data_IF_349961499676
#
_entry.id   IF_349961499676
#
_cell.length_a   1.000
_cell.length_b   1.000
_cell.length_c   1.000
_cell.angle_alpha   90.00
_cell.angle_beta   90.00
_cell.angle_gamma   90.00
#
_symmetry.space_group_name_H-M   'P 1'
#
loop_
_entity.id
_entity.type
_entity.pdbx_description
1 polymer ?
#
# COMPACT_ATOMS: atom_id res chain seq x y z
N UNK A 1 -9.04 -19.26 -7.04
CA UNK A 1 -9.31 -17.75 -6.45
C UNK A 1 -9.20 -17.71 -4.77
N UNK A 2 -9.91 -18.26 -4.18
CA UNK A 2 -9.87 -17.72 -3.23
C UNK A 2 -8.25 -18.21 -2.46
N UNK A 3 -7.69 -19.46 -2.43
CA UNK A 3 -6.32 -19.57 -2.04
C UNK A 3 -5.39 -18.53 -2.63
N UNK A 4 -5.53 -18.27 -4.07
CA UNK A 4 -5.01 -16.97 -4.83
C UNK A 4 -5.07 -15.44 -3.69
N UNK A 5 -6.55 -15.26 -3.70
CA UNK A 5 -6.72 -13.85 -3.09
C UNK A 5 -6.49 -14.01 -1.40
N UNK A 6 -5.98 -14.85 -1.11
CA UNK A 6 -5.11 -15.18 0.41
C UNK A 6 -3.90 -14.35 0.21
N UNK A 7 -2.90 -15.43 -0.91
CA UNK A 7 -1.67 -15.41 -0.71
C UNK A 7 -1.65 -13.93 -1.36
N UNK A 8 -2.04 -12.95 -2.20
CA UNK A 8 -1.67 -11.76 -2.31
C UNK A 8 -2.02 -11.03 -1.63
N UNK A 9 -2.96 -10.93 -0.25
CA UNK A 9 -3.70 -10.25 0.75
C UNK A 9 -2.26 -10.40 2.01
N UNK A 10 -1.36 -11.62 1.79
CA UNK A 10 -0.43 -11.82 2.77
C UNK A 10 0.44 -10.78 2.24
N UNK A 11 0.79 -11.38 0.94
CA UNK A 11 1.76 -10.44 -0.10
C UNK A 11 1.46 -8.99 0.77
N UNK A 12 0.38 -8.40 0.52
CA UNK A 12 0.32 -7.20 0.26
C UNK A 12 0.59 -6.14 2.16
N UNK A 13 0.18 -7.40 3.33
CA UNK A 13 -0.12 -6.80 4.15
C UNK A 13 2.00 -6.94 4.43
N UNK A 14 3.05 -7.98 3.76
CA UNK A 14 4.29 -7.61 4.25
C UNK A 14 4.95 -6.72 3.67
N UNK A 15 4.38 -6.41 2.52
CA UNK A 15 5.23 -4.95 1.84
C UNK A 15 4.50 -3.84 2.80
N UNK A 16 3.14 -3.51 2.66
CA UNK A 16 2.94 -2.26 3.72
C UNK A 16 3.93 -2.18 5.07
N UNK A 17 3.88 -3.68 5.84
CA UNK A 17 4.27 -3.43 7.45
C UNK A 17 5.67 -2.88 7.10
N UNK A 18 6.49 -3.78 5.99
CA UNK A 18 7.71 -3.34 5.85
C UNK A 18 8.29 -1.52 5.66
N UNK A 19 7.48 -1.25 4.52
CA UNK A 19 7.35 0.45 3.89
C UNK A 19 7.33 0.95 5.09
N UNK A 20 6.01 0.64 6.20
CA UNK A 20 5.62 1.52 7.18
C UNK A 20 7.16 1.31 8.57
N UNK A 21 7.62 0.43 8.72
CA UNK A 21 9.15 0.18 9.62
C UNK A 21 9.66 1.22 9.05
N UNK A 22 10.09 1.17 7.94
CA UNK A 22 11.01 1.73 7.28
C UNK A 22 10.59 3.43 6.93
N UNK A 23 9.95 3.56 7.26
CA UNK A 23 9.23 4.92 7.39
C UNK A 23 9.74 5.54 8.79
N UNK A 24 9.36 4.68 9.77
CA UNK A 24 9.66 5.39 11.23
C UNK A 24 11.14 5.40 11.65
N UNK A 25 11.82 5.01 10.52
CA UNK A 25 13.54 4.39 11.05
C UNK A 25 13.63 6.23 10.82
N UNK A 26 13.32 7.24 10.40
CA UNK A 26 13.76 8.78 10.01
C UNK A 26 12.66 9.63 9.94
N UNK A 27 13.17 10.70 10.92
CA UNK A 27 12.13 11.73 11.33
C UNK A 27 11.51 12.71 10.07
N UNK A 28 12.34 12.39 9.22
CA UNK A 28 12.71 13.47 7.85
C UNK A 28 11.80 12.83 6.76
N UNK A 29 11.40 11.75 6.86
CA UNK A 29 11.08 10.15 5.58
C UNK A 29 10.45 10.82 4.77
N UNK A 30 10.87 10.91 3.49
CA UNK A 30 10.28 11.24 1.91
C UNK A 30 10.09 10.36 1.29
N UNK A 31 9.02 10.37 0.97
CA UNK A 31 8.43 9.06 -0.03
C UNK A 31 8.79 8.60 -0.92
N UNK A 32 9.64 7.26 -1.26
CA UNK A 32 10.57 7.06 -2.30
C UNK A 32 9.89 6.59 -3.21
N UNK A 33 8.80 6.05 -3.58
CA UNK A 33 8.13 4.68 -4.39
C UNK A 33 6.81 4.84 -4.27
N UNK A 34 5.47 4.38 -4.85
CA UNK A 34 4.06 4.88 -5.00
C UNK A 34 3.70 3.89 -3.32
N UNK A 35 4.12 2.63 -3.45
CA UNK A 35 3.66 2.09 -1.53
C UNK A 35 3.92 3.67 -0.60
N UNK A 36 4.82 4.41 -0.51
CA UNK A 36 5.73 5.77 0.40
C UNK A 36 4.30 6.17 0.15
N UNK A 37 4.19 6.71 -1.22
CA UNK A 37 3.39 8.20 -1.68
C UNK A 37 1.78 7.71 -0.76
N UNK A 38 1.45 6.50 -1.30
CA UNK A 38 -0.19 6.04 -0.75
C UNK A 38 0.29 5.64 0.49
N UNK A 39 0.67 5.75 1.42
CA UNK A 39 0.48 5.55 2.92
C UNK A 39 0.94 6.93 3.34
N UNK A 40 1.65 8.08 2.41
CA UNK A 40 1.77 9.38 3.49
C UNK A 40 0.30 9.79 3.13
N UNK A 41 -0.16 9.72 1.67
CA UNK A 41 -1.34 10.24 1.85
C UNK A 41 -2.55 9.41 2.71
N UNK A 42 -2.43 8.48 3.40
CA UNK A 42 -3.21 7.73 4.33
C UNK A 42 -3.49 8.35 5.50
N UNK A 43 -2.08 9.18 5.69
CA UNK A 43 -2.33 9.55 7.44
C UNK A 43 -2.55 10.79 7.02
N UNK A 44 -3.07 11.38 6.04
CA UNK A 44 -4.32 12.95 6.29
C UNK A 44 -5.43 11.92 6.63
N UNK A 45 -6.11 13.08 7.82
CA UNK A 45 -6.85 12.58 8.54
C UNK A 45 -8.04 13.29 7.90
N UNK A 46 -8.13 14.45 7.12
CA UNK A 46 -8.87 15.35 6.52
C UNK A 46 -9.17 14.40 4.84
N UNK A 47 -8.93 13.32 4.59
CA UNK A 47 -8.81 12.78 3.32
C UNK A 47 -10.74 12.55 3.51
N UNK A 48 -10.97 13.16 2.35
CA UNK A 48 -12.47 12.82 2.06
C UNK A 48 -12.56 10.98 2.12
N UNK A 49 -12.05 10.49 0.68
CA UNK A 49 -11.80 8.80 1.13
C UNK A 49 -11.13 7.98 1.66
N UNK A 50 -11.17 7.85 2.60
CA UNK A 50 -9.91 6.94 3.45
C UNK A 50 -9.23 5.86 2.64
N UNK A 51 -8.18 5.83 3.08
CA UNK A 51 -6.83 4.75 2.40
C UNK A 51 -7.08 3.87 3.64
N UNK A 52 -8.00 2.97 3.40
CA UNK A 52 -7.87 1.77 4.57
C UNK A 52 -6.60 0.65 4.36
N UNK A 53 -6.27 -0.19 5.38
CA UNK A 53 -5.35 -0.94 4.69
C UNK A 53 -5.89 -1.94 3.66
N UNK A 54 -7.15 -2.12 3.21
CA UNK A 54 -7.32 -3.18 2.68
C UNK A 54 -7.76 -2.34 0.89
N UNK A 55 -7.95 -0.44 1.16
CA UNK A 55 -8.08 0.17 0.14
C UNK A 55 -6.46 0.15 -0.42
N UNK A 56 -5.76 0.16 0.30
CA UNK A 56 -4.51 0.71 -0.24
C UNK A 56 -4.02 -0.95 -1.29
N UNK A 57 -4.22 -2.03 -0.06
CA UNK A 57 -3.80 -3.59 -0.35
C UNK A 57 -4.69 -3.14 -1.92
N UNK A 58 -5.78 -3.36 -2.40
CA UNK A 58 -6.76 -2.91 -3.69
C UNK A 58 -5.79 -2.28 -4.43
N UNK A 59 -5.59 -1.01 -4.10
CA UNK A 59 -5.09 0.05 -5.38
C UNK A 59 -4.13 -0.27 -5.61
N UNK A 60 -2.45 -0.84 -4.82
CA UNK A 60 -1.81 -1.80 -5.03
C UNK A 60 -1.54 -3.11 -6.43
N UNK A 61 -2.66 -3.22 -6.13
CA UNK A 61 -3.19 -4.81 -6.53
C UNK A 61 -3.40 -4.29 -8.44
N UNK A 62 -4.15 -3.57 -8.30
CA UNK A 62 -4.74 -3.07 -9.52
C UNK A 62 -4.25 -2.21 -10.28
N UNK A 63 -3.04 -1.49 -10.04
CA UNK A 63 -1.92 -1.01 -10.98
C UNK A 63 -1.32 -1.82 -11.25
N UNK A 64 -0.67 -2.73 -10.46
CA UNK A 64 0.29 -4.10 -10.77
C UNK A 64 -0.42 -4.89 -11.59
N UNK A 65 -1.43 -5.43 -11.79
CA UNK A 65 -2.22 -6.55 -12.50
C UNK A 65 -2.67 -5.85 -13.73
N UNK A 66 -3.43 -4.12 -13.91
CA UNK A 66 -3.38 -3.19 -14.84
C UNK A 66 -2.23 -3.40 -16.16
N UNK A 67 -1.37 -3.29 -14.85
CA UNK A 67 0.21 -2.97 -16.12
C UNK A 67 0.63 -4.30 -16.85
N UNK A 68 0.34 -5.04 -16.48
CA UNK A 68 0.37 -7.00 -16.75
C UNK A 68 -0.35 -7.31 -17.70
N UNK A 69 -1.82 -7.25 -17.90
CA UNK A 69 -3.05 -7.28 -18.74
C UNK A 69 -2.94 -7.29 -19.75
N UNK A 70 -1.82 -5.87 -20.40
CA UNK A 70 -1.73 -4.93 -21.27
C UNK A 70 -0.89 -5.65 -21.96
#
# INVERSE_FOLDING_TARGET
MKALGKDFREFYKYVLEDHKAKRQTKEDYVPKDMVDVLLHHADDPNLEVKLTTDRLMGLIHDLLAGGTDT
#
